data_IF_774609602586
#
_entry.id   IF_774609602586
#
_cell.length_a   1.000
_cell.length_b   1.000
_cell.length_c   1.000
_cell.angle_alpha   90.00
_cell.angle_beta   90.00
_cell.angle_gamma   90.00
#
_symmetry.space_group_name_H-M   'P 1'
#
loop_
_entity.id
_entity.type
_entity.pdbx_description
1 polymer ?
#
# COMPACT_ATOMS: atom_id res chain seq x y z
N UNK A 1 -16.92 -16.55 -2.85
CA UNK A 1 -15.23 -15.89 -2.29
C UNK A 1 -15.94 -14.07 -1.81
N UNK A 2 -15.70 -13.67 -1.05
CA UNK A 2 -15.87 -12.15 -0.82
C UNK A 2 -14.86 -11.42 -1.67
N UNK A 3 -14.73 -10.97 -2.35
CA UNK A 3 -13.84 -10.14 -3.15
C UNK A 3 -14.32 -8.82 -2.82
N UNK A 4 -13.16 -7.98 -2.56
CA UNK A 4 -12.68 -7.31 -2.06
C UNK A 4 -12.93 -6.65 -0.30
N UNK A 5 -12.89 -8.15 0.33
CA UNK A 5 -13.04 -7.41 1.33
C UNK A 5 -11.90 -8.21 2.46
N UNK A 6 -11.49 -7.75 3.95
CA UNK A 6 -10.90 -8.06 4.54
C UNK A 6 -10.36 -9.38 5.11
N UNK A 7 -11.09 -10.37 4.27
CA UNK A 7 -11.40 -11.76 4.15
C UNK A 7 -11.33 -12.27 2.74
N UNK A 8 -11.07 -11.91 1.94
CA UNK A 8 -10.30 -11.80 0.48
C UNK A 8 -8.69 -11.99 0.47
N UNK A 9 -9.14 -13.87 0.47
CA UNK A 9 -7.41 -14.17 0.16
C UNK A 9 -7.06 -14.48 -0.83
N UNK A 10 -7.63 -13.49 -2.07
CA UNK A 10 -7.68 -14.31 -3.44
C UNK A 10 -6.18 -12.82 -3.75
N UNK A 11 -5.32 -13.24 -4.97
CA UNK A 11 -3.91 -12.21 -5.44
C UNK A 11 -4.37 -11.22 -5.53
N UNK A 12 -5.61 -10.76 -5.81
CA UNK A 12 -5.96 -9.30 -6.41
C UNK A 12 -5.38 -8.57 -5.85
N UNK A 13 -5.21 -7.22 -6.90
CA UNK A 13 -4.07 -6.41 -6.41
C UNK A 13 -5.33 -5.14 -6.54
N UNK A 14 -4.80 -4.05 -5.53
CA UNK A 14 -5.84 -2.49 -5.74
C UNK A 14 -4.79 -1.17 -5.41
N UNK A 15 -5.27 -0.26 -6.24
CA UNK A 15 -4.67 0.79 -5.79
C UNK A 15 -5.03 0.78 -4.27
N UNK A 16 -4.07 1.28 -3.54
CA UNK A 16 -4.00 1.91 -2.03
C UNK A 16 -3.68 2.81 -2.07
N UNK A 17 -4.03 4.55 -1.45
CA UNK A 17 -3.50 5.30 -1.41
C UNK A 17 -3.35 5.41 0.10
N UNK A 18 -2.04 5.60 0.86
CA UNK A 18 -1.62 6.11 2.51
C UNK A 18 -0.80 7.68 2.56
N UNK A 19 -1.98 8.28 2.96
CA UNK A 19 -1.66 9.78 3.01
C UNK A 19 -1.08 9.64 4.46
N UNK A 20 0.01 10.03 4.18
CA UNK A 20 1.25 10.02 5.52
C UNK A 20 1.92 11.53 6.19
N UNK A 21 1.91 11.74 7.29
CA UNK A 21 2.58 12.36 8.35
C UNK A 21 4.27 12.85 7.40
N UNK A 22 5.13 11.72 7.31
CA UNK A 22 6.41 12.05 6.80
C UNK A 22 6.09 11.17 5.68
N UNK A 23 6.23 11.92 4.53
CA UNK A 23 6.17 11.06 3.04
C UNK A 23 6.82 11.71 1.90
N UNK A 24 8.38 12.27 2.46
CA UNK A 24 9.60 12.77 1.72
C UNK A 24 10.46 12.10 1.93
N UNK A 25 10.61 11.07 2.80
CA UNK A 25 11.59 9.60 2.62
C UNK A 25 11.23 8.59 3.20
N UNK A 26 11.12 8.38 4.48
CA UNK A 26 11.21 7.27 5.11
C UNK A 26 10.38 6.35 4.72
N UNK A 27 8.67 6.82 4.21
CA UNK A 27 8.00 6.22 3.93
C UNK A 27 7.65 5.51 2.73
N UNK A 28 8.70 6.19 1.99
CA UNK A 28 9.15 5.84 0.24
C UNK A 28 9.75 4.60 0.37
N UNK A 29 10.87 4.45 1.22
CA UNK A 29 11.98 3.18 1.06
C UNK A 29 11.15 2.11 2.18
N UNK A 30 9.88 2.77 3.37
CA UNK A 30 9.63 0.99 3.88
C UNK A 30 8.34 0.83 2.66
N UNK A 31 8.01 1.40 1.75
CA UNK A 31 7.08 1.03 0.61
C UNK A 31 7.54 0.12 -0.17
N UNK A 32 9.08 0.65 -1.06
CA UNK A 32 9.63 0.23 -1.57
C UNK A 32 10.30 -0.99 -1.44
N UNK A 33 11.12 -1.08 0.06
CA UNK A 33 11.01 -2.43 0.42
C UNK A 33 10.08 -3.43 0.56
N UNK A 34 9.08 -3.18 0.95
CA UNK A 34 7.89 -4.26 1.18
C UNK A 34 6.89 -4.51 0.21
N UNK A 35 7.13 -3.75 -1.09
CA UNK A 35 6.34 -4.30 -2.10
C UNK A 35 7.50 -4.91 -3.25
N UNK A 36 8.56 -4.51 -3.16
CA UNK A 36 10.37 -5.27 -3.90
C UNK A 36 10.09 -4.46 -5.20
N UNK A 37 11.41 -4.54 -5.84
CA UNK A 37 11.64 -3.90 -6.55
C UNK A 37 11.04 -3.79 -8.36
N UNK A 38 10.39 -5.23 -7.90
CA UNK A 38 9.48 -5.15 -9.50
C UNK A 38 7.99 -4.25 -9.24
N UNK A 39 7.59 -4.07 -8.22
CA UNK A 39 6.12 -3.14 -7.82
C UNK A 39 6.27 -1.90 -7.68
N UNK A 40 7.72 -1.32 -7.14
CA UNK A 40 7.70 -0.67 -6.28
C UNK A 40 8.17 0.37 -7.11
N UNK A 41 8.38 0.15 -9.10
CA UNK A 41 8.27 1.01 -9.62
C UNK A 41 7.11 1.51 -10.20
N UNK A 42 6.00 1.02 -9.70
CA UNK A 42 4.71 1.54 -9.92
C UNK A 42 3.99 2.32 -8.97
N UNK A 43 4.37 2.65 -7.53
CA UNK A 43 4.68 3.93 -6.79
C UNK A 43 4.21 4.98 -6.91
N UNK A 44 2.92 5.56 -7.22
CA UNK A 44 2.78 6.95 -7.59
C UNK A 44 3.11 7.85 -6.55
N UNK A 45 3.84 8.54 -6.28
CA UNK A 45 3.87 9.94 -5.43
C UNK A 45 2.59 10.70 -5.53
N UNK A 46 1.99 11.18 -4.77
CA UNK A 46 0.83 12.34 -4.65
C UNK A 46 1.45 13.30 -3.95
N UNK A 47 0.19 14.55 -3.73
CA UNK A 47 0.66 15.12 -2.50
C UNK A 47 1.16 15.18 -1.27
N UNK A 48 0.37 14.22 -0.76
CA UNK A 48 0.70 14.00 0.82
C UNK A 48 1.09 12.47 1.12
N UNK A 49 1.35 11.81 0.18
CA UNK A 49 1.65 10.12 0.29
C UNK A 49 1.83 9.74 -1.08
N UNK A 50 0.88 8.27 -1.00
CA UNK A 50 2.02 7.55 -1.92
C UNK A 50 0.67 6.48 -2.15
N UNK A 51 0.29 6.09 -3.40
CA UNK A 51 -0.63 5.42 -4.05
C UNK A 51 0.26 3.80 -4.17
N UNK A 52 -0.30 2.53 -4.24
CA UNK A 52 0.76 1.62 -4.03
C UNK A 52 -0.29 0.19 -4.16
N UNK A 53 0.19 -0.84 -5.55
CA UNK A 53 -0.07 -1.66 -5.77
C UNK A 53 -0.37 -2.62 -4.85
N UNK A 54 -1.25 -3.26 -4.33
CA UNK A 54 -1.04 -4.38 -3.07
C UNK A 54 -2.05 -4.92 -2.99
N UNK A 55 -2.30 -6.59 -2.39
CA UNK A 55 -3.33 -6.98 -2.21
C UNK A 55 -4.67 -6.69 -0.51
N UNK A 56 -5.24 -6.37 -0.31
CA UNK A 56 -6.09 -5.80 0.78
C UNK A 56 -5.21 -6.46 2.13
N UNK A 57 -5.38 -7.27 1.88
CA UNK A 57 -4.71 -8.15 3.41
C UNK A 57 -2.97 -7.65 3.68
N UNK A 58 -2.55 -7.42 2.52
CA UNK A 58 -1.22 -5.93 3.24
C UNK A 58 -1.08 -5.18 3.98
N UNK A 59 -2.74 -4.73 3.51
CA UNK A 59 -2.31 -3.33 3.96
C UNK A 59 -2.35 -3.22 5.63
N UNK A 60 -2.91 -4.27 6.41
CA UNK A 60 -2.11 -4.39 8.25
C UNK A 60 -0.73 -4.36 8.20
N UNK A 61 -0.26 -5.29 7.43
CA UNK A 61 1.03 -5.11 7.64
C UNK A 61 2.00 -4.14 7.45
N UNK A 62 1.75 -3.35 6.06
CA UNK A 62 1.73 -1.82 5.91
C UNK A 62 1.59 -1.14 7.32
N UNK A 63 0.43 -0.89 7.73
CA UNK A 63 -0.13 0.00 8.68
C UNK A 63 0.89 -0.32 10.03
N UNK A 64 1.25 -1.43 10.20
CA UNK A 64 2.38 -2.14 11.50
C UNK A 64 4.04 -1.72 11.32
N UNK A 65 4.47 -1.77 9.50
CA UNK A 65 5.39 -1.22 9.55
C UNK A 65 5.95 0.43 9.51
N UNK A 66 4.82 0.92 8.98
CA UNK A 66 4.84 2.81 9.16
C UNK A 66 4.70 3.00 10.21
N UNK A 67 3.81 2.28 11.61
CA UNK A 67 3.68 2.42 12.84
C UNK A 67 4.62 2.70 13.48
N UNK A 68 5.28 1.00 13.06
CA UNK A 68 6.65 0.48 13.95
C UNK A 68 8.07 1.93 13.69
N UNK A 69 7.87 2.46 12.43
CA UNK A 69 8.62 3.70 12.50
C UNK A 69 8.25 4.63 12.58
N UNK A 70 7.70 5.10 13.28
CA UNK A 70 6.92 6.10 13.88
C UNK A 70 6.30 7.05 12.44
N UNK A 71 5.83 6.37 11.94
CA UNK A 71 5.12 7.48 10.49
C UNK A 71 3.97 7.29 11.13
N UNK A 72 3.21 8.71 10.99
CA UNK A 72 1.71 9.04 10.81
C UNK A 72 0.48 8.68 9.54
N UNK A 73 -0.10 8.21 10.09
CA UNK A 73 -1.08 7.30 8.76
C UNK A 73 -2.51 8.29 9.06
N UNK A 74 -3.00 9.08 8.51
CA UNK A 74 -4.07 10.28 8.48
C UNK A 74 -5.07 9.29 7.83
N UNK A 75 -5.07 8.95 6.56
CA UNK A 75 -5.83 8.35 5.67
C UNK A 75 -5.25 7.19 4.87
N UNK A 76 -6.00 6.16 4.72
CA UNK A 76 -5.94 4.84 3.89
C UNK A 76 -7.32 4.99 2.66
N UNK A 77 -6.69 4.90 1.73
CA UNK A 77 -8.29 4.62 0.83
C UNK A 77 -7.86 3.76 -0.16
N UNK A 78 -8.54 2.92 -0.07
CA UNK A 78 -8.74 1.63 -1.47
C UNK A 78 -9.16 2.59 -2.31
N UNK A 79 -8.60 2.33 -3.65
CA UNK A 79 -8.92 2.37 -4.87
C UNK A 79 -9.55 1.30 -5.54
N UNK A 80 -9.29 1.35 -7.33
CA UNK A 80 -9.69 0.01 -7.97
C UNK A 80 -8.85 -1.09 -7.75
N UNK A 81 -9.70 -1.74 -8.03
CA UNK A 81 -8.95 -3.25 -8.60
C UNK A 81 -8.22 -3.60 -9.92
N UNK A 82 -7.16 -3.28 -10.03
CA UNK A 82 -6.20 -3.74 -11.46
C UNK A 82 -5.91 -5.31 -11.80
N UNK A 83 -5.74 -5.17 -12.82
CA UNK A 83 -5.56 -6.32 -14.15
C UNK A 83 -4.49 -6.71 -13.93
N UNK A 84 -3.67 -6.98 -12.57
CA UNK A 84 -2.60 -7.63 -12.35
C UNK A 84 -2.79 -8.53 -10.78
N UNK A 85 -2.03 -9.85 -10.87
CA UNK A 85 -1.57 -10.39 -9.46
C UNK A 85 -0.41 -10.38 -8.65
N UNK A 86 -0.23 -10.54 -7.87
CA UNK A 86 0.65 -9.92 -6.98
C UNK A 86 1.94 -11.15 -7.48
N UNK A 87 1.81 -11.94 -8.12
CA UNK A 87 3.36 -12.92 -8.01
C UNK A 87 3.00 -12.96 -9.89
#
# INVERSE_FOLDING_TARGET
MSIGTPRDYSEDMYKVYFELGEWEGRALDILTSFVGDYHSKKILHLEFGYEVAIPIQCIPDVVKLLSQNNIAIYQIVRGDKIEEAWR
#
